data_IF_892735696502
#
_entry.id   IF_892735696502
#
_cell.length_a   1.000
_cell.length_b   1.000
_cell.length_c   1.000
_cell.angle_alpha   90.00
_cell.angle_beta   90.00
_cell.angle_gamma   90.00
#
_symmetry.space_group_name_H-M   'P 1'
#
loop_
_entity.id
_entity.type
_entity.pdbx_description
1 polymer ?
#
# COMPACT_ATOMS: atom_id res chain seq x y z
N UNK A 1 2.19 4.31 -22.90
CA UNK A 1 0.86 4.48 -22.12
C UNK A 1 0.57 2.72 -22.05
N UNK A 2 1.96 1.63 -22.28
CA UNK A 2 1.33 -0.24 -21.90
C UNK A 2 2.00 -0.16 -21.00
N UNK A 3 2.98 0.97 -19.77
CA UNK A 3 3.86 0.45 -18.91
C UNK A 3 2.79 0.58 -17.10
N UNK A 4 1.61 0.85 -17.45
CA UNK A 4 0.41 1.63 -16.69
C UNK A 4 0.05 0.06 -15.95
N UNK A 5 0.12 -1.11 -16.51
CA UNK A 5 -0.49 -2.41 -15.85
C UNK A 5 0.38 -3.19 -14.86
N UNK A 6 1.49 -3.02 -15.23
CA UNK A 6 2.31 -3.92 -13.85
C UNK A 6 2.53 -3.40 -12.50
N UNK A 7 2.30 -2.17 -11.97
CA UNK A 7 2.51 -1.64 -10.92
C UNK A 7 1.04 -1.82 -9.90
N UNK A 8 0.07 -2.55 -10.10
CA UNK A 8 -0.98 -2.95 -9.61
C UNK A 8 -0.90 -4.19 -8.96
N UNK A 9 0.29 -4.86 -8.76
CA UNK A 9 0.46 -6.06 -7.94
C UNK A 9 1.42 -6.02 -6.41
N UNK A 10 1.80 -4.60 -6.59
CA UNK A 10 2.96 -4.51 -5.91
C UNK A 10 2.71 -3.53 -3.98
N UNK A 11 1.68 -3.22 -4.29
CA UNK A 11 1.55 -1.93 -3.67
C UNK A 11 0.18 -2.01 -2.19
N UNK A 12 0.56 -3.76 -2.27
CA UNK A 12 -0.30 -3.97 -0.82
C UNK A 12 0.41 -4.29 0.76
N UNK A 13 1.76 -4.86 0.19
CA UNK A 13 2.58 -5.20 0.95
C UNK A 13 3.63 -4.57 1.94
N UNK A 14 3.25 -3.82 2.52
CA UNK A 14 3.82 -2.79 3.65
C UNK A 14 4.27 -4.31 4.91
N UNK A 15 5.00 -5.67 4.60
CA UNK A 15 5.50 -6.49 5.56
C UNK A 15 7.05 -6.49 5.51
N UNK A 16 7.54 -6.80 6.52
CA UNK A 16 8.97 -7.28 6.47
C UNK A 16 8.97 -8.34 6.16
N UNK A 17 9.90 -7.89 5.29
CA UNK A 17 11.12 -8.71 4.41
C UNK A 17 11.57 -10.16 5.36
N UNK A 18 10.20 -11.40 5.09
CA UNK A 18 10.36 -13.02 5.14
C UNK A 18 11.47 -13.22 4.14
N UNK A 19 12.55 -13.61 4.18
CA UNK A 19 12.89 -14.65 3.20
C UNK A 19 12.36 -15.27 2.12
N UNK A 20 11.95 -14.68 0.80
CA UNK A 20 10.81 -15.00 -0.16
C UNK A 20 11.45 -15.85 -1.11
N UNK A 21 11.85 -17.01 -0.88
CA UNK A 21 12.30 -18.10 -1.83
C UNK A 21 10.99 -17.62 -2.87
N UNK A 22 11.52 -17.05 -3.85
CA UNK A 22 10.99 -17.13 -5.21
C UNK A 22 11.46 -18.27 -6.06
N UNK A 23 12.54 -19.05 -5.80
CA UNK A 23 12.40 -20.31 -6.42
C UNK A 23 10.87 -21.54 -6.11
N UNK A 24 10.76 -21.57 -4.79
CA UNK A 24 9.79 -22.49 -4.23
C UNK A 24 8.94 -21.91 -5.25
N UNK A 25 8.33 -20.55 -5.08
CA UNK A 25 6.91 -20.23 -6.28
C UNK A 25 6.59 -20.52 -7.75
N UNK A 26 7.71 -20.94 -8.29
CA UNK A 26 7.95 -20.98 -9.29
C UNK A 26 7.71 -23.07 -9.71
N UNK A 27 8.35 -23.66 -8.63
CA UNK A 27 7.92 -25.12 -8.72
C UNK A 27 6.71 -25.48 -7.79
N UNK A 28 5.78 -24.69 -7.01
CA UNK A 28 4.37 -24.51 -6.47
C UNK A 28 3.46 -24.11 -7.91
N UNK A 29 4.04 -23.32 -8.98
CA UNK A 29 3.11 -23.38 -10.04
C UNK A 29 2.86 -24.45 -11.00
N UNK A 30 4.04 -25.50 -11.20
CA UNK A 30 3.82 -26.61 -12.12
C UNK A 30 3.32 -27.62 -11.38
N UNK A 31 3.06 -27.66 -10.01
CA UNK A 31 1.94 -28.77 -9.08
C UNK A 31 1.28 -28.65 -8.77
N UNK A 32 0.59 -27.04 -8.78
CA UNK A 32 -0.47 -26.63 -8.01
C UNK A 32 -2.08 -27.16 -8.82
N UNK A 33 -3.28 -27.79 -8.14
CA UNK A 33 -4.41 -27.88 -8.98
C UNK A 33 -4.89 -26.64 -9.64
N UNK A 34 -5.63 -26.59 -10.96
CA UNK A 34 -6.04 -25.32 -11.70
C UNK A 34 -7.06 -25.07 -11.45
N UNK A 35 -7.26 -24.02 -11.06
CA UNK A 35 -8.92 -23.25 -11.17
C UNK A 35 -9.53 -23.26 -12.25
N UNK A 36 -10.89 -24.36 -12.09
CA UNK A 36 -11.75 -25.10 -13.25
C UNK A 36 -12.92 -24.80 -12.47
N UNK A 37 -13.74 -23.05 -13.01
CA UNK A 37 -14.77 -22.84 -12.34
C UNK A 37 -16.09 -23.62 -12.41
N UNK A 38 -16.25 -24.34 -13.01
CA UNK A 38 -17.58 -25.87 -13.56
C UNK A 38 -17.23 -26.62 -12.15
N UNK A 39 -15.84 -26.77 -11.68
CA UNK A 39 -15.97 -27.64 -10.26
C UNK A 39 -16.28 -27.20 -9.23
N UNK A 40 -16.00 -25.38 -9.04
CA UNK A 40 -16.83 -25.11 -7.85
C UNK A 40 -18.30 -24.99 -7.97
N UNK A 41 -19.21 -24.82 -8.64
CA UNK A 41 -20.08 -24.42 -9.16
C UNK A 41 -20.72 -26.09 -8.91
N UNK A 42 -20.52 -26.91 -9.27
CA UNK A 42 -20.72 -28.83 -9.15
C UNK A 42 -20.29 -28.78 -7.39
N UNK A 43 -19.28 -28.34 -6.89
CA UNK A 43 -19.26 -28.36 -5.33
C UNK A 43 -20.36 -27.86 -4.32
N UNK A 44 -21.00 -26.73 -4.85
CA UNK A 44 -21.66 -26.03 -3.97
C UNK A 44 -22.95 -26.55 -4.38
N UNK A 45 -23.42 -27.09 -5.62
CA UNK A 45 -24.43 -27.91 -5.95
C UNK A 45 -24.62 -29.40 -5.49
N UNK A 46 -23.59 -29.73 -4.86
CA UNK A 46 -23.50 -30.78 -3.98
C UNK A 46 -23.43 -31.13 -2.28
N UNK A 47 -23.43 -29.74 -2.24
CA UNK A 47 -23.60 -29.33 -0.31
C UNK A 47 -25.14 -29.30 -0.35
N UNK A 48 -25.57 -29.52 1.57
CA UNK A 48 -26.98 -29.63 1.58
C UNK A 48 -26.60 -28.58 2.69
N UNK A 49 -25.75 -27.77 3.33
CA UNK A 49 -25.38 -26.88 4.30
C UNK A 49 -24.22 -25.76 4.01
N UNK A 50 -24.29 -24.59 3.96
CA UNK A 50 -23.17 -23.50 4.03
C UNK A 50 -23.07 -22.66 5.29
N UNK A 51 -22.13 -22.76 6.30
CA UNK A 51 -21.21 -21.80 7.13
C UNK A 51 -20.93 -21.09 6.59
N UNK A 52 -20.83 -19.94 7.34
CA UNK A 52 -19.85 -18.64 7.25
C UNK A 52 -19.67 -18.11 8.47
N UNK A 53 -18.01 -18.08 8.40
CA UNK A 53 -17.14 -18.19 9.79
C UNK A 53 -16.13 -16.77 9.29
N UNK A 54 -16.03 -16.26 10.64
CA UNK A 54 -14.92 -15.10 10.53
C UNK A 54 -13.92 -15.81 11.54
N UNK A 55 -12.35 -15.80 11.06
CA UNK A 55 -11.67 -16.23 12.12
C UNK A 55 -10.64 -14.99 12.85
N UNK A 56 -11.11 -15.21 14.71
CA UNK A 56 -10.28 -14.44 14.96
C UNK A 56 -9.01 -13.91 15.00
N UNK A 57 -8.46 -12.79 16.03
CA UNK A 57 -7.10 -12.96 15.78
C UNK A 57 -6.03 -14.11 16.78
N UNK A 58 -7.22 -14.52 17.73
CA UNK A 58 -6.52 -15.88 18.56
C UNK A 58 -6.68 -17.04 17.55
N UNK A 59 -7.70 -17.24 16.27
CA UNK A 59 -7.76 -18.60 15.90
C UNK A 59 -9.29 -18.73 16.07
N UNK A 60 -9.67 -18.17 17.45
CA UNK A 60 -11.31 -18.44 17.34
C UNK A 60 -12.03 -18.30 16.35
N UNK A 61 -12.82 -19.50 16.07
CA UNK A 61 -13.98 -19.06 14.70
C UNK A 61 -15.58 -19.03 15.40
N UNK A 62 -15.88 -17.94 14.44
CA UNK A 62 -17.22 -16.85 14.98
C UNK A 62 -17.92 -17.40 13.80
N UNK A 63 -19.08 -18.22 14.08
CA UNK A 63 -20.44 -18.62 12.94
C UNK A 63 -20.70 -17.05 13.14
N UNK A 64 -20.67 -16.52 11.36
CA UNK A 64 -21.42 -15.43 10.99
C UNK A 64 -23.01 -15.64 10.85
N UNK A 65 -23.03 -16.88 9.89
CA UNK A 65 -24.32 -17.43 9.19
C UNK A 65 -24.37 -18.57 8.79
N UNK A 66 -25.54 -19.27 8.67
CA UNK A 66 -25.71 -20.90 8.69
C UNK A 66 -27.05 -20.86 7.98
N UNK A 67 -27.09 -21.90 6.93
CA UNK A 67 -28.16 -22.27 5.89
C UNK A 67 -28.61 -23.36 5.59
N UNK A 68 -29.42 -24.34 5.86
CA UNK A 68 -29.68 -25.93 5.05
C UNK A 68 -30.64 -25.53 3.91
N UNK A 69 -31.75 -24.33 3.43
CA UNK A 69 -31.93 -24.18 2.25
C UNK A 69 -31.54 -23.95 0.86
N UNK A 70 -32.07 -24.77 0.44
CA UNK A 70 -31.14 -24.60 -0.94
C UNK A 70 -30.79 -23.91 -2.14
N UNK A 71 -31.92 -22.81 -1.41
CA UNK A 71 -32.11 -21.42 -2.32
C UNK A 71 -31.19 -20.68 -1.80
N UNK A 72 -30.40 -20.86 -0.49
CA UNK A 72 -29.33 -20.15 -0.60
C UNK A 72 -27.93 -20.41 -1.27
N UNK A 73 -27.51 -21.98 -1.11
CA UNK A 73 -26.67 -22.48 -1.98
C UNK A 73 -27.11 -21.85 -3.14
N UNK A 74 -27.82 -21.79 -3.69
CA UNK A 74 -28.42 -21.45 -5.32
C UNK A 74 -28.03 -20.22 -5.53
N UNK A 75 -28.22 -19.38 -4.95
CA UNK A 75 -28.08 -18.07 -4.58
C UNK A 75 -26.27 -17.66 -4.50
N UNK A 76 -25.74 -18.47 -3.73
CA UNK A 76 -24.14 -18.21 -3.71
C UNK A 76 -23.78 -18.67 -4.98
N UNK A 77 -24.24 -20.24 -5.65
CA UNK A 77 -24.01 -20.61 -6.75
C UNK A 77 -23.83 -19.53 -7.65
N UNK A 78 -24.48 -18.41 -7.83
CA UNK A 78 -25.27 -18.05 -8.50
C UNK A 78 -24.53 -16.39 -8.21
N UNK A 79 -23.89 -16.14 -7.43
CA UNK A 79 -23.18 -14.85 -6.90
C UNK A 79 -21.57 -15.29 -7.39
N UNK A 80 -21.09 -16.25 -7.06
CA UNK A 80 -20.00 -16.77 -6.53
C UNK A 80 -19.65 -17.42 -8.46
N UNK A 81 -19.25 -15.86 -9.22
CA UNK A 81 -18.75 -16.72 -10.90
C UNK A 81 -17.46 -16.22 -10.36
N UNK A 82 -16.21 -16.98 -10.97
CA UNK A 82 -14.86 -16.79 -11.05
C UNK A 82 -14.25 -16.93 -12.71
N UNK A 83 -13.18 -16.26 -12.08
CA UNK A 83 -12.39 -16.24 -13.72
C UNK A 83 -11.33 -16.97 -13.37
N UNK A 84 -10.89 -18.08 -14.71
CA UNK A 84 -9.50 -18.69 -14.06
C UNK A 84 -8.83 -17.79 -14.90
N UNK A 85 -7.61 -17.67 -13.60
CA UNK A 85 -6.58 -16.30 -14.27
C UNK A 85 -4.83 -17.20 -15.26
N UNK A 86 -4.96 -16.46 -15.59
CA UNK A 86 -3.86 -16.65 -16.58
C UNK A 86 -2.17 -16.88 -16.28
N UNK A 87 -2.13 -16.33 -15.02
CA UNK A 87 -0.65 -16.69 -14.06
C UNK A 87 -1.64 -16.96 -12.95
N UNK A 88 -0.69 -17.75 -12.01
CA UNK A 88 -1.29 -18.17 -10.63
C UNK A 88 -0.65 -17.09 -10.22
N UNK A 89 -1.50 -17.19 -8.96
CA UNK A 89 -1.40 -15.84 -8.43
C UNK A 89 -1.85 -16.25 -6.73
N UNK A 90 -1.47 -15.52 -5.99
CA UNK A 90 -1.75 -15.69 -4.76
C UNK A 90 -1.79 -14.71 -3.26
N UNK A 91 -3.14 -14.15 -2.84
CA UNK A 91 -3.45 -12.96 -1.98
C UNK A 91 -2.18 -14.23 -0.27
N UNK A 92 -1.11 -13.45 0.14
CA UNK A 92 -0.55 -13.51 1.19
C UNK A 92 -1.90 -13.37 2.63
N UNK A 93 -3.01 -12.58 2.54
CA UNK A 93 -3.72 -12.92 3.95
C UNK A 93 -4.56 -14.01 3.60
N UNK A 94 -5.30 -14.32 4.46
CA UNK A 94 -5.56 -15.52 5.30
C UNK A 94 -7.39 -15.43 4.13
N UNK A 95 -7.82 -14.48 3.97
CA UNK A 95 -9.09 -13.98 3.93
C UNK A 95 -10.45 -13.63 4.77
N UNK A 96 -11.49 -13.43 4.75
CA UNK A 96 -12.51 -13.21 5.37
C UNK A 96 -13.20 -13.05 4.93
N UNK A 97 -15.03 -13.07 4.86
CA UNK A 97 -15.38 -14.54 5.59
C UNK A 97 -15.06 -15.77 4.99
N UNK A 98 -14.93 -16.98 5.86
CA UNK A 98 -14.77 -18.36 4.98
C UNK A 98 -15.71 -18.69 5.37
N UNK A 99 -16.18 -19.51 3.80
CA UNK A 99 -17.30 -20.24 3.54
C UNK A 99 -16.75 -21.70 3.75
N UNK A 100 -17.74 -22.58 4.41
CA UNK A 100 -17.90 -23.86 4.21
C UNK A 100 -18.96 -24.18 3.93
N UNK A 101 -18.93 -25.54 3.06
CA UNK A 101 -19.84 -25.83 2.13
C UNK A 101 -19.49 -27.57 2.85
N UNK A 102 -20.74 -28.07 3.18
CA UNK A 102 -20.93 -29.48 3.81
C UNK A 102 -22.24 -30.13 3.22
N UNK A 103 -21.87 -31.70 2.85
CA UNK A 103 -22.48 -32.72 2.87
C UNK A 103 -22.89 -33.47 3.94
N UNK A 104 -24.18 -33.23 4.66
CA UNK A 104 -24.61 -33.63 5.66
C UNK A 104 -23.78 -32.97 6.70
N UNK A 105 -23.14 -33.63 7.44
CA UNK A 105 -22.20 -32.96 8.42
C UNK A 105 -20.90 -32.91 8.11
N UNK A 106 -20.29 -33.18 6.61
CA UNK A 106 -18.95 -33.12 6.60
C UNK A 106 -18.58 -32.28 5.77
N UNK A 107 -17.35 -31.79 5.66
CA UNK A 107 -17.00 -30.59 4.97
C UNK A 107 -16.31 -30.94 4.00
N UNK A 108 -17.33 -30.84 2.36
CA UNK A 108 -16.47 -31.20 1.13
C UNK A 108 -15.99 -29.94 0.65
N UNK A 109 -15.90 -28.48 1.23
CA UNK A 109 -15.43 -27.43 0.44
C UNK A 109 -15.14 -26.52 1.69
N UNK A 110 -14.06 -25.92 0.94
CA UNK A 110 -13.89 -24.55 1.99
C UNK A 110 -13.64 -23.42 0.71
N UNK A 111 -14.05 -21.91 0.95
CA UNK A 111 -14.30 -20.53 -0.23
C UNK A 111 -13.80 -19.92 0.73
N UNK A 112 -12.33 -19.06 1.06
CA UNK A 112 -12.23 -18.18 1.94
C UNK A 112 -12.06 -16.55 0.71
N UNK A 113 -12.47 -15.85 1.30
CA UNK A 113 -13.21 -14.27 0.32
C UNK A 113 -12.16 -13.29 0.46
N UNK A 114 -11.07 -13.31 -0.32
CA UNK A 114 -10.00 -12.43 -0.59
C UNK A 114 -10.47 -11.16 -0.87
N UNK A 115 -10.20 -9.73 -0.36
CA UNK A 115 -10.84 -8.32 0.01
C UNK A 115 -11.96 -7.84 -1.08
N UNK A 116 -12.94 -8.92 -0.87
CA UNK A 116 -14.09 -9.13 -2.37
C UNK A 116 -13.93 -9.00 -3.89
N UNK A 117 -12.80 -9.44 -4.00
CA UNK A 117 -12.07 -9.39 -5.08
C UNK A 117 -11.65 -10.78 -5.54
N UNK A 118 -10.78 -11.27 -5.09
CA UNK A 118 -10.97 -12.64 -4.85
C UNK A 118 -11.35 -13.94 -4.12
N UNK A 119 -10.87 -15.40 -4.82
CA UNK A 119 -11.49 -16.25 -3.35
C UNK A 119 -10.23 -16.89 -3.43
N UNK A 120 -10.08 -18.08 -2.75
CA UNK A 120 -9.34 -19.41 -2.26
C UNK A 120 -10.34 -20.46 -2.03
N UNK A 121 -9.98 -21.39 -2.98
CA UNK A 121 -10.95 -22.53 -2.71
C UNK A 121 -10.42 -23.58 -2.52
N UNK A 122 -10.40 -24.62 -1.42
CA UNK A 122 -9.74 -26.01 -1.21
C UNK A 122 -9.79 -26.62 -2.61
N UNK A 123 -10.18 -26.72 -3.77
CA UNK A 123 -10.49 -27.28 -5.05
C UNK A 123 -9.12 -27.19 -5.83
N UNK A 124 -8.14 -26.01 -5.33
CA UNK A 124 -6.99 -25.37 -6.12
C UNK A 124 -6.06 -24.79 -5.63
N UNK A 125 -5.05 -24.82 -6.14
CA UNK A 125 -4.15 -24.02 -5.32
C UNK A 125 -3.50 -22.11 -5.42
N UNK A 126 -4.41 -21.41 -6.52
CA UNK A 126 -4.35 -20.21 -6.78
C UNK A 126 -5.31 -19.39 -6.35
N UNK A 127 -5.19 -18.46 -5.90
CA UNK A 127 -6.62 -18.03 -5.61
C UNK A 127 -7.55 -17.31 -7.23
N UNK A 128 -8.60 -17.13 -7.20
CA UNK A 128 -9.39 -16.72 -8.28
C UNK A 128 -10.26 -15.53 -8.47
N UNK A 129 -10.39 -14.23 -9.10
CA UNK A 129 -10.76 -13.49 -9.17
C UNK A 129 -11.84 -13.59 -9.27
N UNK A 130 -13.14 -12.70 -8.37
CA UNK A 130 -14.36 -13.07 -8.96
C UNK A 130 -15.09 -12.00 -10.56
N UNK A 131 -15.35 -12.60 -11.03
CA UNK A 131 -16.04 -12.20 -12.10
C UNK A 131 -17.31 -10.67 -12.36
N UNK A 132 -17.90 -10.77 -11.14
CA UNK A 132 -19.10 -9.73 -10.61
C UNK A 132 -19.12 -9.89 -9.09
N UNK A 133 -18.09 -8.68 -9.06
CA UNK A 133 -18.03 -8.30 -7.95
C UNK A 133 -19.27 -7.80 -6.71
N UNK A 134 -20.16 -7.17 -7.52
CA UNK A 134 -21.35 -6.56 -6.73
C UNK A 134 -22.40 -7.52 -6.51
N UNK A 135 -22.35 -8.32 -7.32
CA UNK A 135 -23.93 -9.71 -7.17
C UNK A 135 -22.84 -10.85 -5.92
N UNK A 136 -21.58 -10.54 -5.87
CA UNK A 136 -21.09 -11.06 -4.95
C UNK A 136 -20.97 -10.68 -3.77
N UNK A 137 -21.14 -9.50 -3.70
CA UNK A 137 -21.35 -8.52 -2.69
C UNK A 137 -22.27 -8.32 -1.86
N UNK A 138 -23.37 -8.75 -2.92
CA UNK A 138 -24.50 -8.50 -2.24
C UNK A 138 -25.18 -10.03 -1.81
N UNK A 139 -24.86 -11.48 -1.82
CA UNK A 139 -25.31 -12.19 -1.09
C UNK A 139 -25.18 -12.04 0.19
N UNK A 140 -23.55 -11.50 0.37
CA UNK A 140 -23.33 -10.77 1.97
C UNK A 140 -24.09 -9.70 2.16
N UNK A 141 -24.49 -8.83 1.84
CA UNK A 141 -25.39 -8.08 2.04
C UNK A 141 -27.30 -8.27 2.60
N UNK A 142 -27.67 -9.70 1.71
CA UNK A 142 -28.93 -10.07 2.10
C UNK A 142 -28.96 -10.92 2.89
N UNK A 143 -27.71 -11.28 3.87
CA UNK A 143 -27.39 -12.12 4.83
C UNK A 143 -27.12 -11.36 5.92
N UNK A 144 -27.01 -9.76 5.82
CA UNK A 144 -26.60 -9.07 6.86
C UNK A 144 -25.38 -9.13 7.53
N UNK A 145 -23.96 -9.50 6.07
CA UNK A 145 -23.01 -9.92 6.41
C UNK A 145 -22.07 -8.52 5.58
N UNK A 146 -21.91 -7.09 6.55
CA UNK A 146 -22.03 -6.20 5.86
C UNK A 146 -20.11 -5.76 5.71
N UNK A 147 -18.96 -7.04 5.93
CA UNK A 147 -17.50 -6.92 6.21
C UNK A 147 -16.82 -6.77 5.15
N UNK A 148 -17.27 -7.76 3.82
CA UNK A 148 -16.48 -7.64 2.46
C UNK A 148 -17.25 -6.50 1.40
N UNK A 149 -18.07 -6.00 1.72
CA UNK A 149 -18.43 -4.48 1.15
C UNK A 149 -17.79 -3.75 1.67
N UNK A 150 -18.15 -3.19 3.28
CA UNK A 150 -17.13 -2.40 3.68
C UNK A 150 -15.64 -2.77 3.24
N UNK A 151 -15.31 -3.50 3.18
CA UNK A 151 -13.24 -3.93 2.85
C UNK A 151 -13.66 -3.20 1.54
N UNK A 152 -14.20 -3.41 0.43
CA UNK A 152 -14.21 -3.21 -0.74
C UNK A 152 -14.45 -1.80 -0.91
N UNK A 153 -14.97 -0.69 -0.39
CA UNK A 153 -15.26 0.64 -0.47
C UNK A 153 -14.50 1.56 0.06
N UNK A 154 -13.55 0.57 1.37
CA UNK A 154 -12.49 0.98 1.80
C UNK A 154 -11.37 1.30 1.12
N UNK A 155 -11.04 -0.09 0.34
CA UNK A 155 -9.88 -0.51 -0.56
C UNK A 155 -10.13 0.56 -1.67
N UNK A 156 -11.24 0.80 -2.11
CA UNK A 156 -11.54 1.84 -3.44
C UNK A 156 -11.32 3.46 -2.86
N UNK A 157 -11.47 3.87 -1.62
CA UNK A 157 -11.34 5.10 -1.16
C UNK A 157 -10.05 5.01 -0.49
N UNK A 158 -9.19 4.47 -0.87
CA UNK A 158 -7.75 4.15 0.09
C UNK A 158 -6.93 4.27 -1.62
N UNK A 159 -7.59 3.52 -2.87
CA UNK A 159 -6.93 3.69 -3.74
C UNK A 159 -7.07 5.40 -4.86
N UNK A 160 -8.23 6.08 -4.45
CA UNK A 160 -9.01 7.05 -5.02
C UNK A 160 -7.61 8.13 -4.18
N UNK A 161 -7.25 7.89 -2.70
CA UNK A 161 -6.37 8.96 -2.18
C UNK A 161 -5.54 8.59 -2.75
N UNK A 162 -5.02 7.47 -2.26
CA UNK A 162 -3.35 7.26 -3.24
C UNK A 162 -3.16 7.83 -4.55
N UNK A 163 -3.91 7.72 -5.43
CA UNK A 163 -4.13 8.17 -6.95
C UNK A 163 -3.75 9.40 -6.77
N UNK A 164 -4.75 10.19 -5.65
CA UNK A 164 -4.98 11.92 -5.96
C UNK A 164 -3.43 12.23 -5.15
N UNK A 165 -2.80 11.49 -3.92
CA UNK A 165 -1.90 11.83 -3.23
C UNK A 165 -0.45 11.52 -4.17
N UNK A 166 -0.63 10.85 -5.40
CA UNK A 166 0.65 10.13 -6.46
C UNK A 166 0.64 11.65 -7.22
N UNK A 167 -0.68 12.08 -7.64
CA UNK A 167 -1.12 13.09 -8.79
C UNK A 167 -0.16 14.32 -8.43
N UNK A 168 -0.33 14.63 -7.22
CA UNK A 168 -0.07 16.10 -6.20
C UNK A 168 1.67 15.55 -6.26
N UNK A 169 1.94 14.50 -5.91
CA UNK A 169 3.00 14.43 -5.62
C UNK A 169 4.65 14.42 -6.83
N UNK A 170 3.91 13.86 -8.00
CA UNK A 170 4.49 14.25 -9.54
C UNK A 170 4.44 14.88 -10.03
N UNK A 171 2.94 16.14 -9.50
CA UNK A 171 3.23 17.31 -10.32
C UNK A 171 4.02 18.08 -9.13
N UNK A 172 4.28 17.98 -7.96
CA UNK A 172 5.95 18.62 -7.31
C UNK A 172 7.28 18.20 -7.65
N UNK A 173 7.73 17.27 -8.55
CA UNK A 173 8.35 17.07 -9.57
C UNK A 173 9.49 18.38 -10.04
N UNK A 174 10.40 18.34 -9.06
CA UNK A 174 11.76 19.58 -9.73
C UNK A 174 11.54 19.47 -11.27
N UNK A 175 11.45 20.46 -11.95
CA UNK A 175 11.55 20.93 -13.56
C UNK A 175 12.80 20.25 -13.54
N UNK A 176 12.72 19.49 -14.68
CA UNK A 176 13.96 18.55 -15.63
C UNK A 176 14.03 17.61 -14.69
N UNK A 177 13.66 16.60 -14.00
CA UNK A 177 13.53 15.49 -13.45
C UNK A 177 12.56 14.33 -13.72
N UNK A 178 11.27 15.35 -14.55
CA UNK A 178 10.50 14.65 -15.24
C UNK A 178 10.84 13.13 -15.81
N UNK A 179 12.13 13.68 -16.88
CA UNK A 179 12.25 12.50 -18.26
C UNK A 179 12.84 11.71 -17.04
N UNK A 180 13.85 11.76 -16.44
CA UNK A 180 14.34 10.59 -15.66
C UNK A 180 14.15 9.90 -14.38
N UNK A 181 13.03 10.74 -13.73
CA UNK A 181 12.98 9.92 -12.76
C UNK A 181 11.93 8.78 -12.28
N UNK A 182 11.38 8.68 -13.85
CA UNK A 182 10.60 6.71 -13.67
C UNK A 182 11.62 5.87 -13.91
N UNK A 183 12.72 6.13 -14.75
CA UNK A 183 13.62 5.14 -14.72
C UNK A 183 14.47 4.93 -13.40
N UNK A 184 14.65 5.74 -12.63
CA UNK A 184 15.31 5.82 -11.50
C UNK A 184 14.43 5.10 -10.32
N UNK A 185 13.69 4.62 -10.90
CA UNK A 185 13.01 3.42 -9.65
C UNK A 185 13.68 2.17 -10.13
N UNK A 186 14.77 1.24 -9.89
CA UNK A 186 15.14 0.11 -9.70
C UNK A 186 13.72 -1.04 -9.67
N UNK A 187 14.11 -2.45 -10.02
CA UNK A 187 12.83 -3.40 -9.55
C UNK A 187 12.98 -3.69 -8.18
N UNK A 188 14.13 -3.09 -7.68
CA UNK A 188 14.73 -3.54 -5.85
C UNK A 188 14.17 -2.54 -4.67
N UNK A 189 13.34 -1.41 -5.74
CA UNK A 189 13.13 0.17 -4.81
C UNK A 189 14.46 0.77 -4.29
N UNK A 190 15.57 0.39 -4.84
CA UNK A 190 16.46 1.38 -5.08
C UNK A 190 16.54 2.48 -6.25
N UNK A 191 16.64 3.68 -5.48
CA UNK A 191 17.05 4.47 -5.82
C UNK A 191 17.89 5.11 -6.52
N UNK A 192 18.53 5.14 -7.81
CA UNK A 192 19.69 5.47 -9.02
C UNK A 192 20.04 7.03 -8.74
N UNK A 193 20.28 7.77 -7.79
CA UNK A 193 20.61 9.13 -7.49
C UNK A 193 21.25 10.06 -8.49
N UNK A 194 22.41 9.35 -9.32
CA UNK A 194 23.11 10.22 -10.02
C UNK A 194 22.24 10.33 -11.33
N UNK A 195 21.59 10.11 -12.08
CA UNK A 195 21.34 10.47 -12.91
C UNK A 195 20.54 11.68 -12.80
N UNK A 196 19.53 11.34 -11.73
CA UNK A 196 18.52 12.19 -11.04
C UNK A 196 18.95 14.13 -10.83
N UNK A 197 20.36 13.47 -10.09
CA UNK A 197 21.77 14.55 -10.02
C UNK A 197 21.89 15.57 -10.80
N UNK A 198 22.13 14.94 -11.64
CA UNK A 198 22.94 15.74 -13.25
C UNK A 198 22.05 16.16 -14.14
N UNK A 199 20.67 15.69 -13.57
CA UNK A 199 19.20 16.18 -14.05
C UNK A 199 18.88 17.97 -13.91
N UNK A 200 18.97 17.49 -12.34
CA UNK A 200 18.63 18.77 -11.57
C UNK A 200 20.17 19.65 -11.21
N UNK A 201 21.23 19.60 -11.68
CA UNK A 201 22.17 20.39 -11.81
C UNK A 201 21.84 21.43 -13.13
N UNK A 202 21.51 20.49 -14.06
CA UNK A 202 20.80 20.87 -14.96
C UNK A 202 20.26 22.08 -15.33
N UNK A 203 19.07 21.19 -14.82
CA UNK A 203 17.70 22.22 -14.94
C UNK A 203 17.59 23.47 -13.88
N UNK A 204 18.41 23.23 -12.57
CA UNK A 204 18.22 24.38 -11.81
C UNK A 204 19.82 24.45 -11.07
N UNK A 205 20.76 25.33 -12.01
CA UNK A 205 21.61 25.69 -11.50
C UNK A 205 22.46 25.55 -9.92
N UNK A 206 21.57 26.94 -9.44
CA UNK A 206 21.85 27.20 -8.12
C UNK A 206 21.73 26.27 -6.77
N UNK A 207 22.65 25.75 -6.04
CA UNK A 207 21.94 25.01 -5.07
C UNK A 207 21.19 25.03 -4.14
N UNK A 208 21.27 26.26 -3.70
CA UNK A 208 19.87 26.37 -2.76
C UNK A 208 18.50 26.52 -3.63
N UNK A 209 19.02 26.55 -4.48
CA UNK A 209 17.32 26.32 -5.57
C UNK A 209 17.20 25.05 -5.76
N UNK A 210 18.14 24.18 -5.92
CA UNK A 210 17.63 22.72 -5.96
C UNK A 210 17.60 22.07 -4.63
N UNK A 211 17.64 22.52 -3.18
CA UNK A 211 17.65 22.38 -1.97
C UNK A 211 16.32 22.55 -1.93
N UNK A 212 15.73 24.03 -2.21
CA UNK A 212 14.73 24.54 -2.09
C UNK A 212 12.89 23.59 -2.88
N UNK A 213 13.45 23.30 -3.87
CA UNK A 213 12.55 22.46 -5.10
C UNK A 213 12.64 20.95 -4.56
N UNK A 214 13.38 20.62 -3.84
CA UNK A 214 13.65 18.91 -3.50
C UNK A 214 12.73 18.89 -2.19
N UNK A 215 13.15 20.24 -1.03
CA UNK A 215 12.11 20.48 0.28
C UNK A 215 10.79 20.84 0.02
N UNK A 216 10.51 21.50 -1.48
CA UNK A 216 9.14 21.25 -1.77
C UNK A 216 8.52 20.40 -2.66
N UNK A 217 8.94 19.25 -3.16
CA UNK A 217 8.69 18.33 -3.46
C UNK A 217 8.45 17.09 -2.49
N UNK A 218 9.56 16.95 -1.66
CA UNK A 218 9.53 16.20 -0.47
C UNK A 218 8.02 16.59 0.72
N UNK A 219 7.79 17.64 0.42
CA UNK A 219 6.72 18.02 1.44
C UNK A 219 5.22 17.90 0.66
N UNK A 220 5.14 17.88 -0.48
CA UNK A 220 3.77 17.54 -0.73
C UNK A 220 3.63 15.69 -1.12
N UNK A 221 4.60 15.22 -0.46
CA UNK A 221 3.85 13.57 -0.04
C UNK A 221 2.99 13.51 0.50
N UNK A 222 2.25 12.40 0.69
CA UNK A 222 1.16 12.62 1.71
C UNK A 222 1.60 11.17 2.77
N UNK A 223 2.23 10.85 2.77
CA UNK A 223 2.74 9.12 3.40
C UNK A 223 3.23 9.94 4.85
N UNK A 224 2.98 9.20 6.27
CA UNK A 224 3.41 9.39 7.32
C UNK A 224 4.89 9.66 7.30
N UNK A 225 5.57 10.20 8.42
CA UNK A 225 6.73 10.94 8.49
C UNK A 225 7.56 8.93 8.81
N UNK A 226 7.17 8.17 9.69
CA UNK A 226 8.02 6.95 9.82
C UNK A 226 7.80 5.80 9.02
N UNK A 227 7.05 6.28 7.85
CA UNK A 227 6.79 5.60 6.84
C UNK A 227 6.00 5.54 5.33
N UNK A 228 6.37 6.01 4.27
CA UNK A 228 5.71 6.16 3.09
C UNK A 228 5.54 5.72 2.09
N UNK A 229 5.13 5.49 1.20
CA UNK A 229 5.11 5.36 -0.34
C UNK A 229 6.64 5.72 -0.83
N UNK A 230 7.01 4.18 -1.15
CA UNK A 230 8.28 4.32 -1.70
C UNK A 230 8.87 5.13 -2.98
N UNK A 231 8.05 5.38 -3.37
CA UNK A 231 8.20 6.41 -4.41
C UNK A 231 8.94 7.76 -3.90
N UNK A 232 8.25 8.23 -2.81
CA UNK A 232 8.34 9.50 -1.78
C UNK A 232 9.88 9.47 -1.31
N UNK A 233 10.40 8.17 -1.38
CA UNK A 233 12.19 8.81 -1.28
C UNK A 233 12.80 8.79 -1.70
N UNK A 234 12.69 9.21 -3.01
CA UNK A 234 13.15 9.84 -4.17
C UNK A 234 13.88 10.94 -3.36
N UNK A 235 12.76 12.37 -3.45
CA UNK A 235 13.24 13.49 -2.67
C UNK A 235 14.01 13.23 -1.35
N UNK A 236 13.82 12.53 -0.69
CA UNK A 236 14.92 12.50 0.67
C UNK A 236 15.95 12.03 0.62
N UNK A 237 16.61 11.46 -0.67
CA UNK A 237 17.60 10.50 -1.06
C UNK A 237 18.65 11.65 -1.59
N UNK A 238 17.69 11.90 -2.34
CA UNK A 238 18.68 13.52 -3.24
C UNK A 238 18.40 14.54 -2.45
N UNK A 239 17.92 14.61 -0.93
CA UNK A 239 18.25 16.00 -0.06
C UNK A 239 19.75 15.26 0.80
N UNK A 240 19.52 13.89 1.10
CA UNK A 240 20.47 13.51 1.55
C UNK A 240 21.78 13.53 1.02
N UNK A 241 22.20 13.94 0.09
CA UNK A 241 23.17 14.31 -0.83
C UNK A 241 24.16 15.60 -0.15
N UNK A 242 23.23 16.45 0.06
CA UNK A 242 23.51 17.68 0.31
C UNK A 242 24.34 17.92 1.88
N UNK A 243 25.21 18.34 2.47
CA UNK A 243 25.70 18.70 3.79
C UNK A 243 24.56 19.48 4.30
N UNK A 244 24.47 18.89 5.73
CA UNK A 244 23.47 19.76 7.08
C UNK A 244 23.53 21.32 6.93
N UNK A 245 24.93 21.74 6.65
CA UNK A 245 24.90 23.54 6.89
C UNK A 245 24.53 23.93 5.30
N UNK A 246 24.20 23.20 4.39
CA UNK A 246 23.54 23.77 3.06
C UNK A 246 22.40 23.93 3.26
N UNK A 247 21.82 22.58 3.78
CA UNK A 247 20.33 22.13 3.47
C UNK A 247 19.79 23.93 4.58
N UNK A 248 20.42 24.03 5.88
CA UNK A 248 19.86 24.64 6.63
C UNK A 248 20.80 26.59 6.15
N UNK A 249 21.60 26.83 5.22
CA UNK A 249 21.75 28.04 4.24
C UNK A 249 20.18 28.20 3.64
N UNK A 250 20.21 27.03 2.88
CA UNK A 250 19.14 27.34 1.77
C UNK A 250 17.80 27.59 2.40
N UNK A 251 17.58 27.12 3.64
CA UNK A 251 16.83 27.46 4.38
C UNK A 251 16.40 29.10 5.02
N UNK A 252 17.64 29.86 5.53
CA UNK A 252 17.97 30.73 5.82
C UNK A 252 17.45 31.90 4.93
N UNK A 253 18.31 31.75 3.83
CA UNK A 253 18.23 32.81 3.03
C UNK A 253 16.60 33.52 1.93
N UNK A 254 15.85 32.85 2.58
CA UNK A 254 14.58 33.13 2.05
C UNK A 254 13.51 32.19 3.02
N UNK A 255 12.29 33.23 2.92
CA UNK A 255 10.94 32.89 3.47
C UNK A 255 10.25 31.75 2.83
N UNK A 256 10.70 30.88 3.17
CA UNK A 256 10.03 29.10 3.36
C UNK A 256 8.31 29.29 2.61
N UNK A 257 7.94 28.92 1.78
CA UNK A 257 6.62 28.18 1.34
C UNK A 257 6.25 27.08 2.13
N UNK A 258 4.63 26.65 2.51
CA UNK A 258 4.32 25.56 3.29
C UNK A 258 4.53 24.44 2.85
N UNK A 259 5.19 23.59 1.61
CA UNK A 259 5.20 22.54 1.13
C UNK A 259 6.97 22.58 1.63
N UNK A 260 7.62 23.37 1.93
CA UNK A 260 8.89 23.48 1.77
C UNK A 260 9.47 23.45 3.36
N UNK A 261 8.55 24.26 4.08
CA UNK A 261 8.60 23.82 5.63
C UNK A 261 8.05 23.08 5.81
N UNK A 262 7.44 21.95 5.47
CA UNK A 262 6.71 20.60 5.64
C UNK A 262 7.23 20.01 4.71
N UNK A 263 8.35 19.66 4.01
CA UNK A 263 9.94 18.85 3.44
C UNK A 263 10.64 19.21 4.47
N UNK A 264 11.05 19.99 4.95
CA UNK A 264 11.99 20.49 6.11
C UNK A 264 11.70 19.73 7.59
N UNK A 265 10.37 19.85 7.94
CA UNK A 265 9.97 19.41 9.11
C UNK A 265 10.48 17.87 8.73
N UNK A 266 9.97 16.76 7.70
CA UNK A 266 9.70 15.75 7.68
C UNK A 266 11.20 15.24 7.49
N UNK A 267 12.41 16.16 6.25
CA UNK A 267 13.52 15.55 6.49
C UNK A 267 14.25 15.44 7.68
N UNK A 268 14.08 16.62 8.54
CA UNK A 268 14.69 17.09 10.21
C UNK A 268 14.16 15.45 11.08
N UNK A 269 12.61 15.55 10.76
CA UNK A 269 11.74 14.30 11.90
C UNK A 269 12.40 13.04 10.96
N UNK A 270 12.61 12.91 10.32
CA UNK A 270 13.01 11.60 9.64
C UNK A 270 13.77 10.71 10.31
N UNK A 271 14.04 9.37 9.76
CA UNK A 271 14.75 8.48 10.44
C UNK A 271 16.15 8.12 9.43
N UNK A 272 16.00 8.14 9.02
CA UNK A 272 17.22 8.08 7.43
C UNK A 272 17.91 9.59 7.75
N UNK A 273 17.55 10.60 7.89
CA UNK A 273 18.19 12.14 8.00
C UNK A 273 19.36 11.77 9.82
N UNK A 274 18.56 11.38 10.42
CA UNK A 274 19.09 11.27 11.98
C UNK A 274 20.08 9.90 11.66
N UNK A 275 20.02 8.80 11.02
CA UNK A 275 21.01 7.71 10.10
C UNK A 275 22.04 8.28 10.05
N UNK A 276 22.31 8.95 9.12
CA UNK A 276 23.08 9.24 7.69
C UNK A 276 23.46 10.86 8.51
N UNK A 277 23.27 11.48 9.25
CA UNK A 277 23.47 12.91 10.06
C UNK A 277 23.08 12.84 12.03
N UNK A 278 24.22 11.91 12.39
CA UNK A 278 23.42 11.62 13.72
C UNK A 278 23.99 12.81 14.58
N UNK A 279 24.70 14.10 14.21
CA UNK A 279 24.92 15.01 14.92
C UNK A 279 23.89 16.23 13.73
N UNK A 280 23.65 16.30 12.98
CA UNK A 280 23.10 16.75 12.01
C UNK A 280 22.28 17.96 12.72
N UNK A 281 21.31 17.27 13.72
CA UNK A 281 20.42 18.22 13.88
C UNK A 281 20.07 19.20 14.93
N UNK A 282 21.77 19.19 15.75
CA UNK A 282 22.43 19.96 16.65
C UNK A 282 23.02 21.43 15.71
N UNK A 283 23.41 21.15 14.83
CA UNK A 283 23.58 21.82 13.51
C UNK A 283 22.32 23.25 12.83
N UNK A 284 21.18 22.36 12.91
CA UNK A 284 20.21 23.43 12.85
C UNK A 284 19.38 24.47 14.14
N UNK A 285 19.36 25.24 13.77
CA UNK A 285 19.73 26.43 14.52
C UNK A 285 17.96 26.61 14.98
N UNK A 286 18.27 27.12 16.61
CA UNK A 286 16.57 27.43 17.59
C UNK A 286 15.78 27.78 16.25
N UNK A 287 15.91 28.56 15.87
CA UNK A 287 15.08 29.64 14.91
C UNK A 287 14.50 28.61 13.41
N UNK A 288 15.06 28.15 12.98
CA UNK A 288 14.79 26.72 12.57
C UNK A 288 13.25 25.92 13.03
N UNK A 289 13.98 25.30 13.91
CA UNK A 289 13.15 24.61 14.39
C UNK A 289 12.07 25.03 15.20
N UNK A 290 12.16 26.37 15.83
CA UNK A 290 11.09 26.75 16.13
C UNK A 290 10.12 27.51 14.73
N UNK A 291 10.44 27.61 14.12
CA UNK A 291 9.00 27.49 12.32
C UNK A 291 8.93 26.01 12.66
N UNK A 292 9.72 25.08 12.38
CA UNK A 292 9.49 23.55 11.98
C UNK A 292 8.08 23.12 12.81
N UNK A 293 8.28 23.51 14.12
CA UNK A 293 7.44 22.84 15.56
C UNK A 293 6.23 23.57 15.44
N UNK A 294 6.14 24.99 14.84
CA UNK A 294 5.05 25.76 14.76
C UNK A 294 3.89 25.51 13.39
N UNK A 295 4.80 25.60 12.73
CA UNK A 295 4.09 24.00 11.50
C UNK A 295 3.07 23.07 11.52
N UNK A 296 3.24 22.43 12.82
CA UNK A 296 3.44 21.07 13.20
C UNK A 296 2.39 20.26 14.08
N UNK A 297 2.89 21.37 15.11
CA UNK A 297 2.25 21.56 16.89
C UNK A 297 0.97 21.04 17.11
N UNK A 298 -0.04 21.66 16.13
CA UNK A 298 -1.38 21.48 15.75
C UNK A 298 -2.25 20.60 15.10
N UNK A 299 -1.28 20.14 14.17
CA UNK A 299 -1.64 18.63 13.92
C UNK A 299 -2.63 17.70 14.72
N UNK A 300 -3.13 16.99 14.26
CA UNK A 300 -3.92 16.04 14.40
C UNK A 300 -3.27 14.24 14.22
N UNK A 301 -2.15 14.39 12.82
CA UNK A 301 -1.37 13.37 12.99
C UNK A 301 -0.55 12.89 14.09
N UNK A 302 -0.62 11.93 15.05
CA UNK A 302 0.07 11.70 15.70
C UNK A 302 1.67 11.48 15.63
N UNK A 303 1.86 10.54 14.30
CA UNK A 303 3.15 10.26 14.00
C UNK A 303 4.19 11.18 13.50
N UNK A 304 3.38 12.65 13.13
CA UNK A 304 4.13 13.89 12.93
C UNK A 304 4.50 13.78 14.01
N UNK A 305 3.56 14.48 14.96
CA UNK A 305 4.16 15.60 16.35
C UNK A 305 4.78 14.32 16.92
N UNK A 306 4.79 13.19 16.59
CA UNK A 306 5.66 12.65 17.83
C UNK A 306 7.30 12.59 17.35
N UNK A 307 7.51 12.24 15.57
CA UNK A 307 8.92 13.18 15.18
C UNK A 307 9.36 14.43 15.39
N UNK A 308 8.44 14.97 14.83
CA UNK A 308 8.64 16.76 15.58
C UNK A 308 9.25 16.82 16.57
N UNK A 309 8.31 16.13 18.08
CA UNK A 309 8.64 16.24 19.17
C UNK A 309 10.07 15.85 19.55
N UNK A 310 10.42 15.01 19.11
CA UNK A 310 11.90 14.31 19.24
C UNK A 310 13.08 15.17 18.77
N UNK A 311 12.83 15.72 17.09
CA UNK A 311 13.64 16.20 16.26
C UNK A 311 14.09 17.66 16.54
N UNK A 312 12.83 18.35 17.05
CA UNK A 312 13.26 20.03 17.38
C UNK A 312 11.91 20.98 18.24
N UNK A 313 11.65 20.34 18.67
CA UNK A 313 10.95 20.72 19.87
C UNK A 313 11.85 21.41 20.62
N UNK A 314 11.27 23.40 20.80
CA UNK A 314 12.38 23.96 21.25
C UNK A 314 12.48 23.50 23.51
#
# INVERSE_FOLDING_TARGET
MKTAIIFWLILVAGVVAADLDLANLKDRQKEGKPVIPERLTALIGDANRVVVIEEGPSGEERKLYESRERKDLDALSSALVVIKPDEWFHCMCLGSPTINLYKDEELIGQISNHHGQSVRCSLWSSDAVIADVENWLKWFDDRKLDGPRKEVEENRARQDQHERDWRKWVAAIPKGLEPVWEDSFSQFLVVDTKPLINALKVSIPKKEDQILALLKWFGCGAGPWSGFPSYESVAEELLLTYQVDEIVSAIEVRKLIPEQVEGAARLFGGWDFSRKHPKGLAEVPDVIKRTLWDQVKDTNDKDKLERARRAFKP
#
